data_IF_016234360012
#
_entry.id   IF_016234360012
#
_cell.length_a   1.000
_cell.length_b   1.000
_cell.length_c   1.000
_cell.angle_alpha   90.00
_cell.angle_beta   90.00
_cell.angle_gamma   90.00
#
_symmetry.space_group_name_H-M   'P 1'
#
loop_
_entity.id
_entity.type
_entity.pdbx_description
1 polymer ?
#
# COMPACT_ATOMS: atom_id res chain seq x y z
N UNK A 1 45.28 -11.68 31.16
CA UNK A 1 44.11 -11.92 31.58
C UNK A 1 43.33 -10.72 32.21
N UNK A 2 42.51 -10.02 31.15
CA UNK A 2 42.18 -8.16 30.65
C UNK A 2 40.40 -8.47 31.28
N UNK A 3 40.03 -7.67 32.82
CA UNK A 3 39.10 -7.46 32.88
C UNK A 3 38.25 -6.61 32.65
N UNK A 4 37.34 -7.16 31.83
CA UNK A 4 36.41 -5.70 31.43
C UNK A 4 35.69 -5.10 32.18
N UNK A 5 36.34 -3.52 32.16
CA UNK A 5 35.05 -2.39 32.93
C UNK A 5 33.76 -2.47 31.87
N UNK A 6 32.58 -2.76 32.19
CA UNK A 6 31.72 -2.20 31.04
C UNK A 6 31.25 -0.72 31.72
N UNK A 7 31.28 0.27 31.42
CA UNK A 7 30.52 1.83 31.75
C UNK A 7 29.31 1.44 31.12
N UNK A 8 28.33 2.08 32.37
CA UNK A 8 26.72 2.08 32.06
C UNK A 8 26.45 2.80 30.75
N UNK A 9 25.23 2.79 30.15
CA UNK A 9 24.54 3.63 29.48
C UNK A 9 23.61 5.02 30.03
N UNK A 10 22.78 5.20 29.27
CA UNK A 10 22.52 6.56 30.24
C UNK A 10 21.25 6.45 30.08
N UNK A 11 20.02 7.21 30.64
CA UNK A 11 18.27 6.62 30.90
C UNK A 11 17.66 7.63 30.06
N UNK A 12 16.51 7.08 29.68
CA UNK A 12 15.50 7.27 28.25
C UNK A 12 15.12 8.80 28.08
N UNK A 13 15.28 9.08 26.69
CA UNK A 13 14.54 10.33 26.60
C UNK A 13 13.16 10.45 26.60
N UNK A 14 12.72 11.40 26.89
CA UNK A 14 11.13 12.01 27.30
C UNK A 14 10.24 12.19 25.78
N UNK A 15 9.34 11.50 25.45
CA UNK A 15 8.29 11.35 24.52
C UNK A 15 7.31 12.71 24.96
N UNK A 16 7.12 14.00 24.10
CA UNK A 16 6.07 14.84 23.96
C UNK A 16 5.31 14.16 23.57
N UNK A 17 4.09 14.43 23.96
CA UNK A 17 2.74 14.12 23.06
C UNK A 17 2.39 15.88 23.07
N UNK A 18 2.01 15.99 21.29
CA UNK A 18 1.13 16.65 21.04
C UNK A 18 -0.26 16.52 21.20
N UNK A 19 -1.04 17.54 21.21
CA UNK A 19 -2.41 17.86 21.80
C UNK A 19 -3.00 17.93 20.34
N UNK A 20 -3.88 16.33 20.21
CA UNK A 20 -4.57 16.94 18.64
C UNK A 20 -6.09 17.63 19.32
N UNK A 21 -6.62 18.54 18.63
CA UNK A 21 -7.52 19.53 18.73
C UNK A 21 -8.56 19.08 17.88
N UNK A 22 -9.67 18.70 18.69
CA UNK A 22 -10.88 17.89 18.20
C UNK A 22 -11.95 19.40 17.28
N UNK A 23 -12.21 18.84 16.27
CA UNK A 23 -13.72 19.48 15.62
C UNK A 23 -13.74 18.92 14.36
N UNK A 24 -14.54 18.05 13.97
CA UNK A 24 -15.98 18.35 13.21
C UNK A 24 -16.84 17.25 12.87
N UNK A 25 -17.94 17.48 13.18
CA UNK A 25 -19.21 16.86 13.03
C UNK A 25 -19.78 15.92 12.06
N UNK A 26 -20.24 15.16 12.07
CA UNK A 26 -21.56 13.85 11.50
C UNK A 26 -21.82 14.56 10.24
N UNK A 27 -21.96 13.23 9.04
CA UNK A 27 -22.82 12.87 8.20
C UNK A 27 -22.69 11.47 7.67
N UNK A 28 -23.67 11.00 8.38
CA UNK A 28 -23.91 9.35 8.38
C UNK A 28 -24.56 9.57 6.43
N UNK A 29 -23.85 8.17 5.76
CA UNK A 29 -24.76 7.00 4.71
C UNK A 29 -23.93 6.00 4.51
N UNK A 30 -24.53 5.25 5.11
CA UNK A 30 -23.95 3.45 4.79
C UNK A 30 -24.00 3.20 3.39
N UNK A 31 -22.84 2.23 3.11
CA UNK A 31 -22.84 1.28 1.98
C UNK A 31 -22.70 0.01 2.03
N UNK A 32 -23.75 -0.88 2.66
CA UNK A 32 -23.63 -2.18 3.09
C UNK A 32 -23.04 -3.23 1.69
N UNK A 33 -21.65 -3.91 2.03
CA UNK A 33 -21.55 -4.90 1.00
C UNK A 33 -20.49 -5.46 1.79
N UNK A 34 -20.61 -7.03 2.29
CA UNK A 34 -20.57 -7.52 3.31
C UNK A 34 -19.28 -8.30 2.00
N UNK A 35 -18.14 -7.73 2.22
CA UNK A 35 -16.61 -8.36 1.71
C UNK A 35 -15.67 -8.24 2.17
N UNK A 36 -15.00 -9.18 2.99
CA UNK A 36 -13.67 -9.04 3.95
C UNK A 36 -14.01 -7.75 4.52
N UNK A 37 -13.86 -7.27 6.22
CA UNK A 37 -13.89 -6.56 6.83
C UNK A 37 -12.73 -5.86 6.62
N UNK A 38 -11.89 -5.55 6.40
CA UNK A 38 -11.37 -3.96 6.11
C UNK A 38 -11.96 -2.50 6.03
N UNK A 39 -12.39 -1.91 7.06
CA UNK A 39 -12.82 -0.56 7.02
C UNK A 39 -12.18 0.33 6.08
N UNK A 40 -12.83 0.70 4.50
CA UNK A 40 -12.28 1.05 3.75
C UNK A 40 -13.06 2.59 4.06
N UNK A 41 -12.05 3.35 5.11
CA UNK A 41 -11.90 4.82 5.25
C UNK A 41 -11.69 5.50 3.99
N UNK A 42 -13.11 6.10 3.25
CA UNK A 42 -12.91 7.04 2.37
C UNK A 42 -12.17 8.02 2.44
N UNK A 43 -10.43 7.90 2.98
CA UNK A 43 -9.94 9.16 2.42
C UNK A 43 -10.02 9.49 1.04
N UNK A 44 -9.40 10.11 0.74
CA UNK A 44 -9.53 10.87 -0.43
C UNK A 44 -8.51 9.72 -1.07
N UNK A 45 -8.52 8.41 -2.30
CA UNK A 45 -7.50 8.07 -2.55
C UNK A 45 -6.10 8.46 -3.37
N UNK A 46 -5.13 8.73 -2.97
CA UNK A 46 -4.46 9.34 -3.92
C UNK A 46 -4.08 8.19 -4.52
N UNK A 47 -4.25 8.01 -5.94
CA UNK A 47 -3.80 7.18 -6.82
C UNK A 47 -2.11 7.14 -7.05
N UNK A 48 -1.32 8.32 -6.45
CA UNK A 48 0.15 8.40 -6.53
C UNK A 48 0.87 7.31 -4.92
N UNK A 49 -0.24 7.38 -4.15
CA UNK A 49 0.56 6.70 -3.04
C UNK A 49 0.77 5.44 -3.16
N UNK A 50 2.19 5.61 -2.28
CA UNK A 50 3.31 4.27 -2.53
C UNK A 50 2.27 2.94 -1.44
N UNK A 51 2.67 1.85 -2.38
CA UNK A 51 2.03 0.06 -1.78
C UNK A 51 2.36 0.48 -0.64
N UNK A 52 1.22 -0.26 0.70
CA UNK A 52 1.17 -0.37 1.99
C UNK A 52 0.98 -1.86 2.14
N UNK A 53 0.52 -2.36 1.01
CA UNK A 53 0.26 -4.10 1.16
C UNK A 53 0.28 -4.90 0.16
N UNK A 54 1.42 -5.91 -0.05
CA UNK A 54 1.58 -6.48 -0.88
C UNK A 54 0.77 -8.27 -1.28
N UNK A 55 0.62 -8.42 -2.23
CA UNK A 55 -0.04 -10.18 -3.01
C UNK A 55 1.13 -10.82 -3.70
N UNK A 56 0.97 -11.71 -3.16
CA UNK A 56 2.14 -12.76 -4.50
C UNK A 56 0.82 -13.92 -5.08
N UNK A 57 1.51 -13.39 -6.66
CA UNK A 57 0.68 -14.10 -7.91
C UNK A 57 1.83 -15.07 -8.29
N UNK A 58 0.88 -16.51 -8.24
CA UNK A 58 1.80 -17.88 -9.11
C UNK A 58 1.69 -17.08 -10.51
N UNK A 59 2.60 -17.18 -11.14
CA UNK A 59 2.86 -17.13 -12.41
C UNK A 59 3.75 -18.30 -13.30
N UNK A 60 2.96 -18.64 -14.45
CA UNK A 60 4.14 -19.77 -14.98
C UNK A 60 5.14 -19.14 -15.69
N UNK A 61 6.25 -20.33 -16.52
CA UNK A 61 7.11 -19.33 -17.15
C UNK A 61 6.84 -18.92 -18.33
N UNK A 62 5.51 -19.15 -19.24
CA UNK A 62 5.07 -18.43 -20.12
C UNK A 62 4.91 -16.70 -19.74
N UNK A 63 4.36 -16.38 -18.86
CA UNK A 63 3.65 -15.17 -18.32
C UNK A 63 5.07 -14.58 -17.59
N UNK A 64 5.67 -15.19 -16.96
CA UNK A 64 7.14 -14.63 -16.53
C UNK A 64 8.14 -14.03 -17.36
N UNK A 65 8.20 -14.67 -18.68
CA UNK A 65 8.65 -14.66 -19.93
C UNK A 65 8.80 -13.35 -20.84
N UNK A 66 7.39 -12.84 -20.69
CA UNK A 66 6.66 -12.32 -21.23
C UNK A 66 6.69 -10.74 -20.70
N UNK A 67 6.79 -11.04 -19.52
CA UNK A 67 6.70 -9.93 -18.38
C UNK A 67 8.23 -9.64 -18.00
N UNK A 68 9.65 -10.07 -17.74
CA UNK A 68 10.90 -9.97 -18.62
C UNK A 68 10.98 -9.16 -19.62
N UNK A 69 10.39 -10.02 -20.71
CA UNK A 69 10.93 -8.76 -22.08
C UNK A 69 10.21 -7.26 -22.29
N UNK A 70 8.52 -7.57 -21.72
CA UNK A 70 8.45 -5.78 -21.17
C UNK A 70 8.95 -5.31 -20.73
N UNK A 71 9.51 -5.66 -19.73
CA UNK A 71 10.50 -4.86 -18.62
C UNK A 71 11.82 -4.39 -19.04
N UNK A 72 11.87 -5.39 -19.73
CA UNK A 72 13.29 -4.68 -20.49
C UNK A 72 13.08 -3.57 -21.41
N UNK A 73 12.06 -4.08 -22.54
CA UNK A 73 11.47 -2.36 -23.21
C UNK A 73 11.59 -1.44 -22.39
N UNK A 74 10.89 -1.20 -21.20
CA UNK A 74 10.23 -0.43 -20.72
C UNK A 74 11.69 0.77 -19.54
N UNK A 75 12.69 -0.23 -19.84
CA UNK A 75 13.20 0.13 -18.26
C UNK A 75 13.02 0.18 -16.95
N UNK A 76 12.43 -0.93 -16.83
CA UNK A 76 11.67 -0.61 -15.39
C UNK A 76 11.52 -2.14 -14.39
N UNK A 77 11.35 -2.27 -13.35
CA UNK A 77 10.78 -3.44 -12.74
C UNK A 77 9.95 -4.05 -13.14
N UNK A 78 9.76 -5.39 -13.06
CA UNK A 78 8.96 -6.28 -13.24
C UNK A 78 7.47 -5.97 -12.70
N UNK A 79 8.22 -5.58 -11.26
CA UNK A 79 6.93 -4.90 -9.99
C UNK A 79 6.56 -3.77 -10.59
N UNK A 80 7.10 -2.96 -11.16
CA UNK A 80 6.01 -1.80 -11.30
C UNK A 80 5.60 -1.82 -12.69
N UNK A 81 5.95 -2.67 -13.74
CA UNK A 81 5.33 -2.90 -14.57
C UNK A 81 3.57 -4.23 -14.50
N UNK A 82 3.53 -4.80 -13.73
CA UNK A 82 2.80 -5.39 -13.13
C UNK A 82 1.75 -4.69 -12.47
N UNK A 83 2.00 -3.81 -11.60
CA UNK A 83 1.66 -2.42 -11.02
C UNK A 83 0.67 -2.11 -11.90
N UNK A 84 1.37 -1.41 -13.02
CA UNK A 84 0.75 -0.61 -14.10
C UNK A 84 -0.23 -1.46 -14.60
N UNK A 85 -0.06 -2.72 -15.23
CA UNK A 85 -0.96 -3.14 -15.83
C UNK A 85 -2.07 -3.60 -15.31
N UNK A 86 -2.36 -3.93 -13.71
CA UNK A 86 -3.06 -4.50 -12.95
C UNK A 86 -4.19 -3.33 -12.55
N UNK A 87 -3.16 -2.06 -12.32
CA UNK A 87 -3.99 -0.12 -12.42
C UNK A 87 -5.46 -0.09 -13.53
N UNK A 88 -4.41 -0.10 -14.84
CA UNK A 88 -4.80 0.09 -15.62
C UNK A 88 -5.95 -1.08 -16.35
N UNK A 89 -6.07 -2.05 -15.85
CA UNK A 89 -7.26 -3.55 -16.19
C UNK A 89 -8.17 -3.19 -15.33
N UNK A 90 -7.57 -3.13 -13.86
CA UNK A 90 -9.21 -2.67 -13.16
C UNK A 90 -9.36 -1.53 -12.97
N UNK A 91 -9.37 -0.26 -13.59
CA UNK A 91 -10.12 0.87 -14.09
C UNK A 91 -10.86 0.85 -15.24
N UNK A 92 -10.31 -0.18 -16.21
CA UNK A 92 -11.17 -0.35 -17.17
C UNK A 92 -12.13 -1.26 -16.93
N UNK A 93 -12.22 -2.01 -16.06
CA UNK A 93 -12.95 -2.98 -15.37
C UNK A 93 -14.33 -2.82 -14.26
N UNK A 94 -13.97 -1.80 -13.49
CA UNK A 94 -14.96 -0.71 -13.09
C UNK A 94 -15.33 0.64 -14.01
N UNK A 95 -14.91 1.39 -15.03
CA UNK A 95 -15.39 1.67 -15.92
C UNK A 95 -16.63 1.15 -16.60
N UNK A 96 -16.20 -0.48 -17.45
CA UNK A 96 -17.07 -1.19 -17.83
C UNK A 96 -18.60 -1.66 -17.04
N UNK A 97 -18.04 -1.79 -15.62
CA UNK A 97 -19.04 -1.99 -14.58
C UNK A 97 -20.07 -1.17 -13.78
N UNK A 98 -19.14 0.43 -14.32
CA UNK A 98 -20.41 1.35 -13.76
C UNK A 98 -19.42 1.44 -12.33
N UNK A 99 -18.64 0.91 -11.85
CA UNK A 99 -17.70 1.78 -10.81
C UNK A 99 -17.49 3.53 -10.50
N UNK A 100 -18.00 4.22 -10.06
CA UNK A 100 -16.97 5.42 -10.23
C UNK A 100 -16.21 5.29 -8.87
N UNK A 101 -14.48 5.27 -9.51
CA UNK A 101 -13.34 5.80 -8.69
C UNK A 101 -13.42 6.96 -8.64
#
# INVERSE_FOLDING_TARGET
MSQNQSKFPAPAKKVKREKISSKATKKELEITSKGDDSYIERNELDPNAPPTKGYTVPLNEYELTLLLKISEKHDRSQRKQIRRFVIDALEQEAKTLGIGI
#
